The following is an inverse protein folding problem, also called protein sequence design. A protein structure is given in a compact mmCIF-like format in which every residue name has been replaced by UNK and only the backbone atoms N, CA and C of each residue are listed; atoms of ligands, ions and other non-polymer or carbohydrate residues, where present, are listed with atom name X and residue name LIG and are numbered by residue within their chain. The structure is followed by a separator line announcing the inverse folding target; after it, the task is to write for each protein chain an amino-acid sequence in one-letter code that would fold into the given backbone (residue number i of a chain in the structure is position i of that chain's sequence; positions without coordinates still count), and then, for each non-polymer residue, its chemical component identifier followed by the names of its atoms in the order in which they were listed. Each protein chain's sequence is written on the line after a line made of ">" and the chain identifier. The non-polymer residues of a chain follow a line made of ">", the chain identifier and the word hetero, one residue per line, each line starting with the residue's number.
data_IF_006125903450
#
_entry.id   IF_006125903450
#
_cell.length_a   1.000
_cell.length_b   1.000
_cell.length_c   1.000
_cell.angle_alpha   90.00
_cell.angle_beta   90.00
_cell.angle_gamma   90.00
#
_symmetry.space_group_name_H-M   'P 1'
#
loop_
_entity.id
_entity.type
_entity.pdbx_description
1 polymer ?
#
# COMPACT_ATOMS: atom_id res chain seq x y z
N UNK A 1 17.22 -6.81 16.68
CA UNK A 1 16.26 -5.54 16.85
C UNK A 1 15.40 -5.99 17.68
N UNK A 2 15.21 -4.74 18.60
CA UNK A 2 13.89 -4.18 19.70
C UNK A 2 12.93 -4.59 18.87
N UNK A 3 12.02 -5.62 19.73
CA UNK A 3 10.63 -6.39 19.75
C UNK A 3 9.56 -4.75 19.35
N UNK A 4 8.56 -4.66 18.73
CA UNK A 4 7.42 -3.81 18.98
C UNK A 4 6.46 -4.36 20.31
N UNK A 5 5.93 -3.57 20.84
CA UNK A 5 5.30 -3.86 21.81
C UNK A 5 4.15 -4.40 21.20
N UNK A 6 3.46 -5.77 21.99
CA UNK A 6 2.23 -6.29 21.80
C UNK A 6 1.61 -5.85 21.32
N UNK A 7 1.06 -4.46 21.81
CA UNK A 7 -0.66 -3.78 21.50
C UNK A 7 -0.20 -3.52 20.23
N UNK A 8 0.68 -3.19 19.77
CA UNK A 8 0.81 -1.95 18.60
C UNK A 8 0.86 -3.00 17.45
N UNK A 9 1.59 -4.14 17.64
CA UNK A 9 1.20 -5.58 16.45
C UNK A 9 -0.19 -5.73 16.44
N UNK A 10 -1.10 -6.53 17.54
CA UNK A 10 -2.14 -6.31 17.69
C UNK A 10 -3.17 -5.76 16.63
N UNK A 11 -2.71 -4.25 17.43
CA UNK A 11 -3.70 -3.52 16.28
C UNK A 11 -3.11 -2.80 14.75
N UNK A 12 -2.11 -3.46 14.67
CA UNK A 12 -1.43 -3.45 13.52
C UNK A 12 -2.14 -4.90 12.04
N UNK A 13 -2.35 -5.87 12.80
CA UNK A 13 -3.28 -7.48 12.35
C UNK A 13 -4.44 -7.01 12.42
N UNK A 14 -5.20 -6.39 13.08
CA UNK A 14 -7.17 -6.04 13.26
C UNK A 14 -7.60 -5.18 12.11
N UNK A 15 -8.39 -6.38 11.33
CA UNK A 15 -8.96 -5.90 10.18
C UNK A 15 -10.46 -5.92 10.17
N UNK A 16 -11.42 -6.48 11.46
CA UNK A 16 -12.27 -6.69 11.23
C UNK A 16 -13.14 -7.33 10.26
N UNK A 17 -12.53 -8.04 9.47
CA UNK A 17 -13.39 -8.54 8.29
C UNK A 17 -12.28 -9.71 7.91
N UNK A 18 -13.34 -10.92 7.29
CA UNK A 18 -12.64 -12.57 6.92
C UNK A 18 -11.34 -12.48 5.76
N UNK A 19 -12.33 -11.37 5.16
CA UNK A 19 -11.39 -11.69 3.08
C UNK A 19 -10.00 -11.60 3.41
N UNK A 20 -9.06 -12.04 3.05
CA UNK A 20 -7.88 -12.56 2.78
C UNK A 20 -6.89 -10.97 2.53
N UNK A 21 -6.11 -10.68 2.41
CA UNK A 21 -5.29 -9.22 2.37
C UNK A 21 -4.02 -10.11 2.02
N UNK A 22 -3.26 -10.03 0.87
CA UNK A 22 -2.52 -9.89 0.47
C UNK A 22 -1.49 -8.78 -0.37
N UNK A 23 -0.30 -8.08 0.63
CA UNK A 23 0.66 -7.24 0.19
C UNK A 23 1.64 -7.39 -0.47
N UNK A 24 2.02 -6.91 -1.60
CA UNK A 24 2.59 -6.98 -2.98
C UNK A 24 4.31 -5.71 -1.82
N UNK A 25 5.29 -6.24 -1.93
CA UNK A 25 6.45 -5.05 -1.76
C UNK A 25 7.69 -5.08 -1.99
N UNK A 26 8.61 -4.49 -2.07
CA UNK A 26 9.96 -4.40 -2.25
C UNK A 26 11.20 -3.44 -2.39
N UNK A 27 11.91 -3.51 -2.00
CA UNK A 27 12.72 -2.36 -1.41
C UNK A 27 13.28 -0.95 -2.28
N UNK A 28 13.13 -1.46 -3.72
CA UNK A 28 13.44 -0.67 -4.59
C UNK A 28 12.36 -0.20 -5.76
N UNK A 29 12.11 0.74 -6.47
CA UNK A 29 11.71 0.94 -7.40
C UNK A 29 12.33 0.11 -8.51
N UNK A 30 10.95 -0.29 -9.30
CA UNK A 30 11.64 -0.91 -11.15
C UNK A 30 11.87 -2.70 -10.77
N UNK A 31 11.86 -2.75 -9.40
CA UNK A 31 11.89 -4.24 -9.35
C UNK A 31 10.81 -5.68 -9.84
N UNK A 32 9.73 -4.75 -10.13
CA UNK A 32 8.14 -5.29 -10.86
C UNK A 32 7.28 -5.85 -9.76
N UNK A 33 7.23 -4.86 -8.59
CA UNK A 33 5.97 -5.43 -7.82
C UNK A 33 4.26 -4.61 -8.46
N UNK A 34 4.46 -3.80 -9.15
CA UNK A 34 2.61 -3.66 -9.66
C UNK A 34 2.51 -5.07 -10.68
N UNK A 35 3.89 -4.80 -11.69
CA UNK A 35 4.18 -5.86 -12.61
C UNK A 35 3.46 -7.26 -11.93
N UNK A 36 3.98 -7.69 -10.73
CA UNK A 36 3.72 -8.97 -10.03
C UNK A 36 2.16 -8.97 -9.30
N UNK A 37 1.91 -7.45 -9.54
CA UNK A 37 0.67 -7.08 -8.21
C UNK A 37 -0.33 -7.42 -9.45
N UNK A 38 -0.44 -6.89 -10.93
CA UNK A 38 -1.58 -6.81 -11.78
C UNK A 38 -2.21 -8.34 -12.16
N UNK A 39 -0.54 -9.05 -12.71
CA UNK A 39 -0.75 -10.52 -13.31
C UNK A 39 -1.58 -11.08 -12.08
N UNK A 40 -1.06 -11.14 -11.08
CA UNK A 40 -1.43 -11.72 -9.76
C UNK A 40 -2.75 -11.81 -9.81
N UNK A 41 -3.31 -10.44 -9.75
CA UNK A 41 -4.84 -9.83 -9.73
C UNK A 41 -5.87 -10.44 -10.49
N UNK A 42 -5.35 -10.49 -11.94
CA UNK A 42 -5.92 -10.82 -12.94
C UNK A 42 -5.53 -12.31 -13.07
N UNK A 43 -4.98 -13.05 -12.82
CA UNK A 43 -4.84 -14.61 -12.14
C UNK A 43 -5.91 -15.29 -11.33
N UNK A 44 -6.12 -14.90 -10.13
CA UNK A 44 -7.32 -14.85 -9.22
C UNK A 44 -8.61 -14.32 -9.94
N UNK A 45 -8.66 -13.82 -10.78
CA UNK A 45 -10.06 -13.14 -11.19
C UNK A 45 -10.23 -14.35 -12.26
N UNK A 46 -9.12 -14.70 -13.05
CA UNK A 46 -9.05 -16.30 -14.14
C UNK A 46 -9.47 -17.21 -13.45
N UNK A 47 -9.12 -17.30 -12.17
CA UNK A 47 -9.79 -18.21 -11.77
C UNK A 47 -10.97 -18.36 -10.54
N UNK A 48 -11.77 -17.46 -10.95
CA UNK A 48 -13.21 -16.77 -10.76
C UNK A 48 -13.68 -16.12 -9.79
N UNK A 49 -12.92 -15.86 -8.45
CA UNK A 49 -12.53 -15.08 -7.80
C UNK A 49 -13.09 -13.32 -7.73
N UNK A 50 -13.62 -13.02 -6.65
CA UNK A 50 -13.80 -11.35 -7.02
C UNK A 50 -12.74 -11.10 -6.29
N UNK A 51 -11.64 -10.26 -6.84
CA UNK A 51 -10.62 -9.25 -6.49
C UNK A 51 -10.43 -7.76 -6.49
N UNK A 52 -9.94 -7.49 -5.46
CA UNK A 52 -9.76 -6.27 -5.09
C UNK A 52 -8.38 -5.55 -5.61
N UNK A 53 -7.91 -4.78 -6.02
CA UNK A 53 -6.25 -4.59 -6.26
C UNK A 53 -6.24 -2.98 -6.22
N UNK A 54 -5.13 -2.61 -4.92
CA UNK A 54 -5.76 -1.78 -4.64
C UNK A 54 -4.11 -0.93 -4.47
N UNK A 55 -4.03 0.14 -5.65
CA UNK A 55 -2.77 0.52 -6.01
C UNK A 55 -2.73 1.50 -4.94
N UNK A 56 -1.30 1.22 -4.17
CA UNK A 56 -0.98 2.28 -2.80
C UNK A 56 0.46 2.89 -3.23
N UNK A 57 0.43 2.93 -4.33
CA UNK A 57 1.77 3.60 -4.56
C UNK A 57 1.16 4.97 -4.93
N UNK A 58 0.96 5.49 -4.13
CA UNK A 58 -0.23 6.99 -4.67
C UNK A 58 0.82 8.35 -5.25
N UNK A 59 1.98 8.12 -5.34
CA UNK A 59 3.28 9.11 -5.82
C UNK A 59 2.84 9.11 -7.59
N UNK A 60 2.96 7.32 -7.79
CA UNK A 60 3.25 7.03 -8.88
C UNK A 60 2.24 6.06 -9.26
N UNK A 61 1.13 6.14 -9.11
CA UNK A 61 -0.07 4.85 -9.46
C UNK A 61 0.11 4.57 -11.13
N UNK A 62 0.41 3.18 -11.01
CA UNK A 62 0.55 2.50 -12.56
C UNK A 62 -0.23 1.21 -12.65
N UNK A 63 -0.96 0.47 -11.78
CA UNK A 63 -1.86 -0.36 -11.90
C UNK A 63 -2.87 -0.08 -13.06
N UNK A 64 -3.37 0.94 -12.69
CA UNK A 64 -4.65 1.18 -14.42
C UNK A 64 -3.83 1.30 -15.57
N UNK A 65 -2.55 1.32 -15.74
CA UNK A 65 -1.94 1.74 -16.93
C UNK A 65 -1.58 -0.28 -17.20
N UNK A 66 -1.41 -0.62 -16.33
CA UNK A 66 -0.69 -1.88 -16.63
C UNK A 66 -1.68 -2.99 -16.73
N UNK A 67 -3.08 -2.28 -16.69
CA UNK A 67 -4.19 -3.34 -16.48
C UNK A 67 -5.39 -2.98 -17.87
N UNK A 68 -5.16 -1.58 -18.22
CA UNK A 68 -5.56 -0.96 -19.41
C UNK A 68 -6.77 -0.21 -19.10
N UNK A 69 -7.02 -0.14 -17.70
CA UNK A 69 -8.25 -0.01 -16.72
C UNK A 69 -8.48 1.86 -16.82
N UNK A 70 -9.35 2.35 -17.26
CA UNK A 70 -9.35 4.22 -16.93
C UNK A 70 -9.63 4.14 -15.53
N UNK A 71 -9.06 5.28 -15.21
CA UNK A 71 -9.22 5.72 -13.89
C UNK A 71 -11.25 6.73 -14.12
N UNK A 72 -11.78 5.82 -13.03
CA UNK A 72 -13.34 5.87 -12.67
C UNK A 72 -13.64 6.52 -11.31
N UNK A 73 -14.94 7.33 -11.44
CA UNK A 73 -15.44 7.26 -9.91
C UNK A 73 -14.47 8.76 -9.10
N UNK A 74 -14.17 9.54 -9.54
CA UNK A 74 -12.87 10.48 -8.35
C UNK A 74 -13.53 11.01 -7.30
N UNK A 75 -12.94 10.72 -6.55
CA UNK A 75 -13.44 11.02 -5.27
C UNK A 75 -11.83 11.87 -4.70
N UNK A 76 -12.14 12.98 -4.16
CA UNK A 76 -11.83 13.86 -3.52
C UNK A 76 -10.51 13.31 -1.96
N UNK A 77 -9.46 13.35 -1.60
CA UNK A 77 -9.54 12.58 -0.50
C UNK A 77 -8.81 14.09 0.95
N UNK A 78 -9.63 14.17 1.10
CA UNK A 78 -9.47 15.93 1.82
C UNK A 78 -9.04 15.63 3.20
N UNK A 79 -8.06 16.98 3.93
CA UNK A 79 -7.80 16.91 5.35
C UNK A 79 -8.66 18.23 5.59
N UNK A 80 -8.49 18.43 6.97
CA UNK A 80 -9.02 19.49 7.89
C UNK A 80 -7.61 20.34 7.38
N UNK A 81 -8.15 21.65 6.97
CA UNK A 81 -7.20 23.14 7.28
C UNK A 81 -7.74 23.66 7.84
N UNK A 82 -6.94 24.72 8.56
CA UNK A 82 -7.27 25.63 9.29
C UNK A 82 -7.69 27.19 8.47
N UNK A 83 -8.70 27.53 8.71
CA UNK A 83 -9.17 29.07 8.40
C UNK A 83 -9.12 29.53 9.43
N UNK A 84 -8.47 31.25 9.33
CA UNK A 84 -8.56 32.28 10.57
C UNK A 84 -9.11 33.17 10.47
N UNK A 85 -10.14 33.64 11.33
CA UNK A 85 -10.67 35.19 11.52
C UNK A 85 -9.99 36.10 11.85
N UNK A 86 -9.37 37.04 11.65
CA UNK A 86 -8.52 38.05 12.02
C UNK A 86 -9.59 39.04 13.12
N UNK A 87 -10.62 39.27 12.76
CA UNK A 87 -11.68 40.35 13.31
C UNK A 87 -11.73 39.42 14.92
N UNK A 88 -12.06 38.27 14.73
CA UNK A 88 -12.25 36.79 16.58
C UNK A 88 -10.43 37.05 16.92
N UNK A 89 -9.71 36.87 16.16
CA UNK A 89 -8.49 36.76 16.76
C UNK A 89 -7.76 37.68 17.83
N UNK A 90 -7.86 37.54 18.94
CA UNK A 90 -7.13 38.27 20.10
C UNK A 90 -5.19 37.92 20.22
N UNK A 91 -4.89 37.34 18.85
CA UNK A 91 -3.59 37.43 18.43
C UNK A 91 -2.51 36.69 19.95
N UNK A 92 -3.45 35.98 20.16
CA UNK A 92 -2.73 34.84 22.02
C UNK A 92 -1.75 34.35 21.57
N UNK A 93 -1.39 33.66 19.91
CA UNK A 93 -0.67 32.84 19.73
C UNK A 93 -0.46 31.56 20.46
N UNK A 94 -1.76 30.83 20.55
CA UNK A 94 -1.89 29.54 21.58
C UNK A 94 -2.01 28.03 20.50
N UNK A 95 -2.70 28.64 18.94
CA UNK A 95 -2.72 27.98 17.93
C UNK A 95 -1.76 28.13 17.15
N UNK A 96 -0.89 28.82 17.05
CA UNK A 96 1.10 28.77 16.96
C UNK A 96 1.70 27.68 17.50
N UNK A 97 1.53 28.19 18.85
CA UNK A 97 2.25 27.09 19.60
C UNK A 97 1.43 25.42 20.38
N UNK A 98 0.26 25.12 19.56
CA UNK A 98 0.04 23.88 19.48
C UNK A 98 0.14 23.10 17.74
N UNK A 99 0.82 24.20 17.18
CA UNK A 99 0.67 23.35 15.84
C UNK A 99 2.51 22.18 15.95
N UNK A 100 2.12 21.23 16.19
CA UNK A 100 3.66 20.29 16.27
C UNK A 100 4.04 19.86 14.77
N UNK A 101 3.22 20.46 13.84
CA UNK A 101 4.00 20.36 12.36
C UNK A 101 4.71 21.54 12.29
N UNK A 102 4.80 22.46 13.23
CA UNK A 102 5.15 24.49 12.95
C UNK A 102 4.95 24.62 11.71
N UNK A 103 3.68 24.81 11.28
CA UNK A 103 3.55 25.00 10.23
C UNK A 103 2.60 26.44 10.26
N UNK A 104 2.05 26.82 11.28
CA UNK A 104 1.53 28.05 11.82
C UNK A 104 2.62 29.30 12.09
N UNK A 105 2.57 30.56 11.65
CA UNK A 105 3.31 31.56 11.90
C UNK A 105 2.45 32.88 12.21
N UNK A 106 2.94 33.61 12.85
CA UNK A 106 2.04 34.81 12.77
C UNK A 106 2.95 35.75 12.13
N UNK A 107 2.05 36.05 10.96
CA UNK A 107 2.74 37.01 9.97
C UNK A 107 2.60 38.35 10.05
N UNK A 108 1.51 38.96 10.57
CA UNK A 108 1.28 40.35 11.43
C UNK A 108 -0.01 40.12 12.64
N UNK A 109 0.33 41.58 13.20
CA UNK A 109 -0.61 41.15 14.31
C UNK A 109 -2.40 40.86 14.00
N UNK A 110 -2.91 39.82 14.61
CA UNK A 110 -4.00 39.50 14.25
C UNK A 110 -4.07 38.73 13.35
N UNK A 111 -2.88 37.86 12.36
CA UNK A 111 -2.49 37.05 11.13
C UNK A 111 -1.96 36.29 11.33
N UNK A 112 -2.76 35.27 11.61
CA UNK A 112 -1.53 33.83 11.65
C UNK A 112 -2.12 33.22 10.11
N UNK A 113 -0.39 32.63 9.38
CA UNK A 113 -0.32 32.14 8.35
C UNK A 113 0.16 30.82 8.93
N UNK A 114 -0.80 29.99 7.35
CA UNK A 114 -0.21 28.29 7.02
C UNK A 114 0.69 28.10 6.10
N UNK A 115 2.30 28.30 6.61
CA UNK A 115 3.39 27.67 5.29
C UNK A 115 3.68 26.67 5.92
N UNK A 116 3.65 25.84 4.82
CA UNK A 116 4.27 24.43 4.87
C UNK A 116 3.45 23.12 5.29
N UNK A 117 3.89 21.89 5.35
CA UNK A 117 2.71 20.73 5.67
C UNK A 117 1.67 21.25 6.99
N UNK A 118 0.75 20.43 6.60
CA UNK A 118 -0.78 20.42 7.23
C UNK A 118 -1.17 18.96 7.29
N UNK A 119 -1.01 18.31 8.19
CA UNK A 119 -1.24 16.98 8.25
C UNK A 119 -3.30 17.24 8.74
N UNK A 120 -3.69 17.85 9.13
CA UNK A 120 -5.22 17.81 9.63
C UNK A 120 -5.07 17.63 10.89
N UNK A 121 -4.64 17.43 11.77
CA UNK A 121 -4.69 17.16 13.23
C UNK A 121 -5.65 18.12 14.09
N UNK A 122 -6.35 19.59 13.91
CA UNK A 122 -7.26 20.21 14.30
C UNK A 122 -6.31 20.79 15.51
N UNK A 123 -5.14 20.72 16.20
CA UNK A 123 -5.08 21.27 17.51
C UNK A 123 -5.36 22.63 17.12
N UNK A 124 -5.01 23.37 16.40
CA UNK A 124 -5.42 24.52 16.53
C UNK A 124 -6.74 25.33 16.65
N UNK A 125 -7.20 24.41 15.82
CA UNK A 125 -8.63 24.94 15.99
C UNK A 125 -9.30 24.31 17.54
N UNK A 126 -8.48 23.20 18.36
CA UNK A 126 -9.05 23.09 19.76
C UNK A 126 -8.85 23.89 20.63
N UNK A 127 -7.51 24.48 20.53
CA UNK A 127 -7.09 25.29 21.22
C UNK A 127 -7.76 27.24 21.71
N UNK A 128 -8.01 27.25 20.78
CA UNK A 128 -8.58 28.33 20.51
C UNK A 128 -9.10 29.33 21.16
N UNK A 129 -9.50 30.78 22.09
CA UNK A 129 -10.33 30.78 22.85
C UNK A 129 -10.98 31.70 22.54
N UNK A 130 -10.75 32.27 20.91
CA UNK A 130 -11.64 32.94 20.75
C UNK A 130 -12.51 32.28 19.21
N UNK A 131 -12.73 31.50 19.42
CA UNK A 131 -13.31 30.96 18.31
C UNK A 131 -12.76 31.44 16.86
N UNK A 132 -11.75 32.04 16.61
CA UNK A 132 -10.88 32.75 15.38
C UNK A 132 -10.22 31.26 14.70
N UNK A 133 -9.94 30.29 14.67
CA UNK A 133 -10.07 29.10 14.23
C UNK A 133 -10.85 28.55 13.25
N UNK A 134 -10.93 28.44 12.22
CA UNK A 134 -12.20 27.66 11.82
C UNK A 134 -12.02 26.13 10.98
N UNK A 135 -12.65 25.33 10.81
CA UNK A 135 -12.39 23.86 9.93
C UNK A 135 -12.99 24.37 8.31
N UNK A 136 -11.67 24.23 7.63
CA UNK A 136 -11.93 24.43 6.33
C UNK A 136 -11.15 23.10 6.11
N UNK A 137 -11.28 23.20 4.31
CA UNK A 137 -11.23 21.79 4.19
C UNK A 137 -9.75 21.74 2.50
N UNK A 138 -8.79 21.21 2.71
CA UNK A 138 -7.84 20.74 1.84
C UNK A 138 -7.65 19.59 0.99
N UNK A 139 -7.51 19.89 -0.54
CA UNK A 139 -7.72 18.52 -1.10
C UNK A 139 -6.49 17.52 -1.32
N UNK A 140 -5.65 16.67 -0.62
CA UNK A 140 -4.47 16.13 -0.51
C UNK A 140 -4.07 15.18 -1.61
N UNK A 141 -5.28 14.57 -2.81
CA UNK A 141 -5.21 13.49 -3.05
C UNK A 141 -6.59 13.20 -4.24
N UNK A 142 -6.63 12.58 -4.63
CA UNK A 142 -7.78 11.77 -5.35
C UNK A 142 -7.81 10.02 -5.86
N UNK A 143 -9.14 9.57 -5.34
CA UNK A 143 -9.33 7.97 -5.27
C UNK A 143 -10.23 7.91 -6.32
N UNK A 144 -9.82 7.14 -7.63
CA UNK A 144 -10.77 5.97 -8.19
C UNK A 144 -10.80 4.76 -8.03
N UNK A 145 -12.15 4.83 -8.57
CA UNK A 145 -12.46 2.86 -8.34
C UNK A 145 -12.81 2.72 -9.81
N UNK A 146 -12.31 1.80 -10.25
CA UNK A 146 -12.42 0.70 -11.66
C UNK A 146 -12.96 -0.67 -11.36
N UNK A 147 -13.75 -0.56 -12.23
CA UNK A 147 -14.25 -2.39 -12.17
C UNK A 147 -14.22 -3.14 -14.26
N UNK A 148 -13.70 -4.41 -13.69
CA UNK A 148 -13.79 -4.96 -15.55
C UNK A 148 -13.78 -6.39 -14.53
N UNK A 149 -15.06 -7.16 -15.18
CA UNK A 149 -15.92 -8.16 -14.45
C UNK A 149 -14.99 -8.50 -12.99
N UNK A 150 -14.83 -9.75 -12.69
CA UNK A 150 -14.25 -9.69 -11.42
C UNK A 150 -13.62 -8.90 -10.61
N UNK A 151 -12.60 -8.21 -11.71
CA UNK A 151 -11.35 -7.53 -10.76
C UNK A 151 -11.95 -5.62 -10.62
N UNK A 152 -11.77 -5.33 -9.37
CA UNK A 152 -12.38 -3.92 -9.22
C UNK A 152 -10.45 -3.19 -8.62
N UNK A 153 -10.11 -2.68 -9.87
CA UNK A 153 -9.06 -1.22 -8.63
C UNK A 153 -9.62 -0.67 -8.49
N UNK A 154 -8.83 -0.09 -6.93
CA UNK A 154 -8.72 0.93 -6.09
C UNK A 154 -7.59 1.54 -6.49
N UNK A 155 -7.40 2.61 -6.77
CA UNK A 155 -6.36 3.73 -6.96
C UNK A 155 -6.15 4.91 -6.28
N UNK A 156 -5.48 5.08 -5.59
CA UNK A 156 -4.97 6.75 -4.88
C UNK A 156 -3.62 7.35 -5.46
N UNK A 157 -4.45 8.53 -6.29
CA UNK A 157 -3.47 9.40 -6.51
C UNK A 157 -3.06 10.67 -5.87
N UNK A 158 -1.76 10.73 -5.09
CA UNK A 158 -1.11 11.82 -4.30
C UNK A 158 -1.68 13.55 -5.22
N UNK A 159 -1.98 14.27 -4.98
CA UNK A 159 -1.94 16.29 -5.66
C UNK A 159 -0.03 15.88 -5.42
N UNK A 160 0.22 16.78 -7.19
CA UNK A 160 1.41 17.10 -7.27
C UNK A 160 1.62 18.54 -6.13
N UNK A 161 3.10 17.63 -6.23
CA UNK A 161 3.56 18.29 -4.74
C UNK A 161 3.53 18.72 -3.29
N UNK A 162 2.47 17.83 -2.98
CA UNK A 162 2.79 17.35 -1.68
C UNK A 162 3.51 15.95 -1.34
N UNK A 163 3.53 15.78 0.10
CA UNK A 163 4.15 14.73 0.41
C UNK A 163 3.61 14.18 1.74
N UNK A 164 2.14 13.99 1.57
CA UNK A 164 1.50 13.59 2.61
C UNK A 164 0.88 12.22 2.19
N UNK A 165 1.68 11.32 1.72
CA UNK A 165 1.24 10.18 0.87
C UNK A 165 0.36 9.19 1.91
N UNK A 166 0.43 9.17 3.29
CA UNK A 166 0.45 8.28 3.95
C UNK A 166 -0.88 8.50 4.10
N UNK A 167 -1.59 9.80 4.14
CA UNK A 167 -3.31 10.29 3.98
C UNK A 167 -4.13 9.72 2.86
N UNK A 168 -3.51 9.65 1.70
CA UNK A 168 -3.81 8.95 0.29
C UNK A 168 -3.79 7.45 0.64
N UNK A 169 -2.64 6.99 0.98
CA UNK A 169 -2.06 5.30 1.45
C UNK A 169 -3.44 4.84 2.19
N UNK A 170 -3.98 5.67 3.00
CA UNK A 170 -4.73 4.94 4.43
C UNK A 170 -6.31 5.14 4.14
N UNK A 171 -6.62 6.35 3.47
CA UNK A 171 -7.74 6.82 2.20
C UNK A 171 -8.31 5.67 1.55
N UNK A 172 -7.31 5.02 0.70
CA UNK A 172 -7.91 4.11 -0.75
C UNK A 172 -7.93 2.35 0.07
N UNK A 173 -6.91 2.51 0.70
CA UNK A 173 -7.22 0.96 1.39
C UNK A 173 -8.40 1.21 2.66
N UNK A 174 -8.47 2.31 2.90
CA UNK A 174 -9.78 2.81 3.77
C UNK A 174 -11.54 2.05 2.99
N UNK A 175 -11.34 2.59 1.91
CA UNK A 175 -12.55 2.63 0.75
C UNK A 175 -12.48 0.96 0.39
N UNK A 176 -11.35 0.60 0.13
CA UNK A 176 -10.90 -0.90 -0.59
C UNK A 176 -11.65 -1.66 0.37
N UNK A 177 -11.00 -1.82 2.43
CA UNK A 177 -11.69 -2.95 3.48
C UNK A 177 -12.88 -2.09 3.73
N UNK A 178 -13.77 -1.26 3.20
CA UNK A 178 -14.93 -1.05 3.91
C UNK A 178 -15.63 -1.97 2.83
N UNK A 179 -15.54 -2.30 1.47
CA UNK A 179 -16.17 -2.76 0.72
C UNK A 179 -15.74 -4.68 0.56
N UNK A 180 -14.62 -5.28 2.08
CA UNK A 180 -13.83 -6.51 1.71
C UNK A 180 -14.73 -7.44 1.64
N UNK A 181 -15.84 -7.12 2.20
CA UNK A 181 -16.79 -8.69 1.95
C UNK A 181 -17.39 -8.78 0.46
N UNK A 182 -17.03 -7.86 -0.51
CA UNK A 182 -17.51 -7.74 -1.68
C UNK A 182 -16.42 -9.23 -2.67
N UNK A 183 -15.50 -9.25 -1.74
CA UNK A 183 -14.37 -9.77 -2.54
C UNK A 183 -13.51 -11.35 -1.51
N UNK A 184 -13.09 -12.00 -2.68
CA UNK A 184 -12.40 -13.47 -1.97
C UNK A 184 -10.71 -12.73 -1.98
N UNK A 185 -10.18 -11.77 -2.17
CA UNK A 185 -9.04 -10.98 -2.04
C UNK A 185 -8.83 -10.20 -1.92
N UNK A 186 -8.44 -9.47 -1.49
CA UNK A 186 -7.22 -8.38 -1.88
C UNK A 186 -5.61 -8.25 -2.09
N UNK A 187 -5.44 -7.71 -2.63
CA UNK A 187 -4.40 -7.30 -2.94
C UNK A 187 -3.68 -6.12 -2.60
N UNK A 188 -2.59 -5.69 -2.50
CA UNK A 188 -2.72 -4.54 -1.50
C UNK A 188 -0.89 -3.66 -2.48
N UNK A 189 -0.85 -3.30 -3.56
CA UNK A 189 0.48 -2.70 -4.44
C UNK A 189 1.38 -1.82 -3.90
N UNK A 190 2.21 -1.50 -3.30
CA UNK A 190 2.78 -1.00 -2.60
C UNK A 190 3.57 0.17 -3.10
N UNK A 191 4.14 1.14 -2.52
CA UNK A 191 5.27 2.01 -2.77
C UNK A 191 6.33 1.32 -2.26
N UNK A 192 8.00 1.69 -3.57
CA UNK A 192 9.13 1.10 -3.02
C UNK A 192 9.62 1.62 -1.69
N UNK A 193 10.66 0.61 -1.26
CA UNK A 193 11.32 1.23 -0.02
C UNK A 193 10.52 0.65 1.58
N UNK A 194 11.17 0.90 2.66
CA UNK A 194 10.52 0.97 3.88
C UNK A 194 9.69 1.69 4.77
N UNK A 195 9.26 2.89 3.68
CA UNK A 195 8.85 4.04 4.69
C UNK A 195 7.34 3.70 5.28
N UNK A 196 7.02 4.87 6.19
CA UNK A 196 5.25 5.21 6.89
C UNK A 196 4.31 4.64 5.87
N UNK A 197 4.55 5.53 4.45
CA UNK A 197 3.44 5.18 3.84
C UNK A 197 3.48 3.04 3.39
N UNK A 198 4.65 2.55 3.10
CA UNK A 198 4.54 1.08 2.63
C UNK A 198 4.20 0.23 4.01
N UNK A 199 4.31 0.85 5.15
CA UNK A 199 3.92 0.48 6.85
C UNK A 199 2.27 0.34 6.55
N UNK A 200 2.28 1.85 6.46
CA UNK A 200 0.67 1.81 6.39
C UNK A 200 -0.47 1.30 5.26
N UNK A 201 0.51 1.11 3.86
CA UNK A 201 -0.46 -0.11 2.77
C UNK A 201 -0.62 -1.35 3.45
N UNK A 202 0.35 -1.90 4.22
CA UNK A 202 1.06 -3.46 4.50
C UNK A 202 -0.04 -3.62 5.71
N UNK A 203 -0.77 -2.48 6.91
CA UNK A 203 -1.23 -3.01 7.71
C UNK A 203 -2.42 -3.88 7.84
N UNK A 204 -2.80 -4.62 8.11
CA UNK A 204 -4.07 -5.56 8.04
C UNK A 204 -3.84 -7.09 7.06
N UNK A 205 -2.16 -6.84 6.53
CA UNK A 205 -1.84 -7.71 5.58
C UNK A 205 -1.53 -9.26 6.33
N UNK A 206 -2.52 -10.45 5.68
CA UNK A 206 -2.54 -11.77 6.34
C UNK A 206 -0.97 -12.31 5.84
N UNK A 207 -0.55 -12.12 4.43
CA UNK A 207 0.78 -12.31 3.84
C UNK A 207 1.47 -11.30 3.42
N UNK A 208 2.33 -11.08 2.79
CA UNK A 208 3.21 -10.22 1.97
C UNK A 208 4.37 -10.79 1.30
N UNK A 209 4.12 -10.62 -0.10
CA UNK A 209 5.10 -11.04 -1.53
C UNK A 209 6.12 -9.86 -1.00
N UNK A 210 7.37 -10.09 -0.61
CA UNK A 210 8.56 -9.48 -1.27
C UNK A 210 9.09 -9.77 -2.21
N UNK A 211 9.57 -8.62 -3.93
CA UNK A 211 9.49 -9.02 -4.71
C UNK A 211 10.87 -8.46 -4.74
N UNK A 212 11.91 -9.32 -5.34
CA UNK A 212 13.28 -8.81 -5.54
C UNK A 212 13.91 -9.24 -6.57
N UNK A 213 15.24 -8.78 -7.56
CA UNK A 213 16.11 -9.23 -8.09
C UNK A 213 17.39 -10.12 -7.47
N UNK A 214 18.20 -11.18 -8.32
CA UNK A 214 19.33 -11.62 -7.81
C UNK A 214 20.36 -10.62 -8.27
N UNK A 215 20.14 -9.76 -8.31
CA UNK A 215 21.13 -8.01 -7.87
C UNK A 215 21.85 -7.85 -6.48
N UNK A 216 23.26 -7.46 -6.35
CA UNK A 216 23.63 -7.21 -4.69
C UNK A 216 22.84 -6.29 -4.13
N UNK A 217 22.48 -5.67 -5.14
CA UNK A 217 21.46 -3.95 -4.07
C UNK A 217 19.79 -4.72 -4.03
N UNK A 218 19.77 -5.47 -5.08
CA UNK A 218 18.04 -6.90 -4.90
C UNK A 218 18.25 -7.42 -3.53
N UNK A 219 19.15 -8.21 -3.00
CA UNK A 219 19.32 -9.09 -1.88
C UNK A 219 19.78 -7.66 -0.64
N UNK A 220 20.77 -6.71 -0.78
CA UNK A 220 20.19 -5.73 0.62
C UNK A 220 18.83 -5.39 0.63
N UNK A 221 18.11 -4.83 -0.34
CA UNK A 221 17.07 -4.21 -0.10
C UNK A 221 15.89 -5.60 0.39
N UNK A 222 16.04 -6.44 0.12
CA UNK A 222 14.94 -7.75 0.44
C UNK A 222 15.55 -7.85 1.80
N UNK A 223 16.24 -7.45 2.51
CA UNK A 223 17.00 -8.06 3.62
C UNK A 223 16.50 -6.78 4.57
N UNK A 224 16.55 -5.41 4.07
CA UNK A 224 15.65 -4.70 4.71
C UNK A 224 14.19 -4.48 4.36
N UNK A 225 13.17 -4.98 3.60
CA UNK A 225 12.27 -5.37 3.73
C UNK A 225 11.78 -6.90 4.83
N UNK A 226 12.29 -7.57 4.41
CA UNK A 226 12.14 -9.14 5.55
C UNK A 226 12.41 -8.76 6.93
N UNK A 227 13.41 -8.22 7.39
CA UNK A 227 13.02 -7.39 8.74
C UNK A 227 12.67 -6.94 9.14
N UNK A 228 11.84 -5.66 8.40
CA UNK A 228 10.53 -4.82 8.47
C UNK A 228 9.78 -6.09 8.95
N UNK A 229 9.00 -6.85 7.93
CA UNK A 229 8.17 -7.67 8.56
C UNK A 229 8.29 -8.14 9.41
N UNK A 230 9.45 -8.88 9.36
CA UNK A 230 9.72 -9.70 11.25
C UNK A 230 9.35 -9.11 12.08
N UNK A 231 9.35 -7.48 11.91
CA UNK A 231 9.48 -6.48 13.34
C UNK A 231 7.76 -6.30 13.58
N UNK A 232 6.86 -6.90 12.26
CA UNK A 232 5.52 -6.47 12.83
C UNK A 232 4.94 -7.95 12.61
N UNK A 233 5.94 -9.03 12.79
CA UNK A 233 5.52 -10.28 12.74
C UNK A 233 4.46 -10.78 11.80
N UNK A 234 5.12 -10.39 10.42
CA UNK A 234 3.69 -10.72 9.38
C UNK A 234 4.40 -11.79 8.52
N UNK A 235 3.44 -12.46 8.07
CA UNK A 235 3.81 -13.67 7.55
C UNK A 235 4.59 -13.13 6.04
N UNK A 236 5.51 -14.21 5.35
CA UNK A 236 6.05 -13.74 4.26
C UNK A 236 6.68 -14.54 3.38
N UNK A 237 6.68 -13.94 2.21
CA UNK A 237 7.30 -15.18 0.96
C UNK A 237 7.65 -14.24 0.11
N UNK A 238 9.03 -14.73 -0.83
CA UNK A 238 9.71 -14.14 -1.84
C UNK A 238 9.38 -14.61 -3.15
N UNK A 239 8.76 -13.62 -4.19
CA UNK A 239 9.25 -13.50 -5.85
C UNK A 239 10.38 -12.79 -5.97
N UNK A 240 11.23 -13.75 -6.86
CA UNK A 240 12.71 -13.39 -7.42
C UNK A 240 11.86 -13.16 -8.94
N UNK A 241 11.96 -11.92 -9.12
CA UNK A 241 11.09 -11.33 -10.52
C UNK A 241 13.07 -11.50 -11.27
N UNK A 242 13.20 -11.74 -12.36
CA UNK A 242 14.21 -11.54 -13.37
C UNK A 242 15.12 -12.42 -13.03
N UNK A 243 14.82 -13.56 -12.51
CA UNK A 243 15.82 -14.43 -11.70
C UNK A 243 16.93 -14.85 -12.43
N UNK A 244 16.58 -15.00 -13.86
CA UNK A 244 17.77 -15.31 -14.73
C UNK A 244 19.01 -14.00 -15.18
N UNK A 245 18.51 -12.91 -14.35
CA UNK A 245 19.86 -11.91 -14.45
C UNK A 245 21.04 -12.24 -14.34
N UNK A 246 22.57 -11.97 -14.75
CA UNK A 246 23.40 -12.80 -13.64
C UNK A 246 24.12 -12.16 -12.63
N UNK A 247 23.97 -12.37 -11.09
CA UNK A 247 23.72 -12.05 -10.17
C UNK A 247 23.96 -13.22 -8.77
N UNK A 248 24.05 -12.71 -7.76
CA UNK A 248 24.18 -13.88 -7.01
C UNK A 248 22.73 -14.08 -6.10
N UNK A 249 22.28 -15.04 -7.10
CA UNK A 249 21.33 -15.69 -6.55
C UNK A 249 21.22 -16.24 -4.99
N UNK A 250 22.42 -17.13 -4.99
CA UNK A 250 22.76 -17.51 -3.56
C UNK A 250 22.28 -16.92 -2.47
N UNK A 251 22.77 -15.39 -2.79
CA UNK A 251 23.01 -14.51 -1.49
C UNK A 251 21.02 -14.25 -1.03
N UNK A 252 20.14 -14.33 -2.65
CA UNK A 252 18.80 -13.90 -2.23
C UNK A 252 17.91 -15.05 -1.33
N UNK A 253 18.88 -16.44 -1.88
CA UNK A 253 18.18 -17.63 -1.18
C UNK A 253 18.41 -17.62 0.33
N UNK A 254 19.56 -17.09 0.46
CA UNK A 254 20.28 -17.22 2.34
C UNK A 254 19.37 -15.92 2.63
N UNK A 255 19.67 -15.42 2.19
CA UNK A 255 18.33 -13.78 3.10
C UNK A 255 17.28 -14.34 3.38
N UNK A 256 16.45 -15.08 2.42
CA UNK A 256 15.11 -15.56 1.82
C UNK A 256 14.59 -16.38 3.27
N UNK A 257 16.07 -17.31 3.37
CA UNK A 257 16.20 -18.27 4.39
C UNK A 257 16.33 -17.98 5.88
N UNK A 258 17.29 -16.75 5.98
CA UNK A 258 17.90 -16.58 7.54
C UNK A 258 16.59 -15.68 7.46
N UNK A 259 15.57 -15.12 7.34
CA UNK A 259 14.29 -14.41 7.32
C UNK A 259 12.95 -15.53 7.81
N UNK A 260 13.27 -16.98 7.88
CA UNK A 260 12.11 -17.94 7.75
C UNK A 260 10.95 -17.30 6.20
N UNK A 261 11.06 -16.94 5.46
CA UNK A 261 10.73 -16.53 4.06
C UNK A 261 10.68 -17.45 3.06
N UNK A 262 9.69 -18.06 2.97
CA UNK A 262 9.56 -19.39 1.63
C UNK A 262 9.99 -18.39 0.04
N UNK A 263 10.62 -18.79 -1.00
CA UNK A 263 10.46 -18.65 -2.40
C UNK A 263 9.58 -19.18 -2.74
N UNK A 264 8.43 -18.30 -3.18
CA UNK A 264 7.10 -18.98 -4.15
C UNK A 264 7.17 -18.78 -5.45
N UNK A 265 7.86 -18.10 -6.01
CA UNK A 265 7.85 -18.22 -8.14
C UNK A 265 9.38 -17.53 -7.97
N UNK A 266 9.79 -18.21 -8.97
CA UNK A 266 10.53 -17.65 -9.79
C UNK A 266 10.39 -16.86 -11.35
N UNK A 267 10.42 -15.78 -11.94
CA UNK A 267 10.27 -15.33 -13.00
C UNK A 267 11.41 -14.43 -13.63
N UNK A 268 11.66 -15.43 -14.67
CA UNK A 268 12.77 -14.79 -15.78
C UNK A 268 12.42 -14.00 -16.30
N UNK A 269 13.19 -12.43 -17.34
CA UNK A 269 12.98 -11.75 -18.21
C UNK A 269 11.83 -13.27 -18.90
N UNK A 270 10.98 -12.60 -19.42
CA UNK A 270 10.27 -12.90 -20.26
C UNK A 270 9.10 -12.25 -21.04
N UNK A 271 9.51 -12.29 -22.47
CA UNK A 271 8.68 -11.49 -23.72
C UNK A 271 7.27 -11.83 -23.36
N UNK A 272 6.96 -12.47 -23.09
CA UNK A 272 5.00 -12.20 -22.99
C UNK A 272 5.06 -11.01 -21.70
N UNK A 273 5.75 -11.40 -21.14
CA UNK A 273 5.53 -10.72 -19.48
C UNK A 273 5.25 -9.12 -20.18
N UNK A 274 6.41 -9.06 -20.93
CA UNK A 274 7.01 -7.68 -21.02
C UNK A 274 5.84 -7.02 -22.78
N UNK A 275 5.12 -7.67 -23.74
CA UNK A 275 4.52 -7.74 -24.21
C UNK A 275 3.38 -7.37 -23.52
N UNK A 276 2.50 -7.92 -22.78
CA UNK A 276 1.62 -7.24 -21.51
C UNK A 276 1.51 -6.11 -21.28
N UNK A 277 2.94 -5.64 -20.77
CA UNK A 277 3.22 -4.30 -20.01
C UNK A 277 3.20 -3.75 -20.66
N UNK A 278 4.22 -3.88 -22.14
CA UNK A 278 3.47 -2.62 -23.41
C UNK A 278 2.18 -2.38 -24.05
N UNK A 279 1.31 -3.22 -23.76
CA UNK A 279 0.08 -3.70 -24.05
C UNK A 279 -0.84 -3.19 -23.03
N UNK A 280 -0.77 -2.67 -21.80
CA UNK A 280 -1.30 -2.73 -20.53
C UNK A 280 -2.47 -3.77 -20.16
N UNK A 281 -1.86 -4.68 -20.62
CA UNK A 281 -2.97 -6.29 -20.84
C UNK A 281 -2.04 -7.15 -19.82
N UNK A 282 -2.98 -7.77 -19.00
CA UNK A 282 -2.25 -9.22 -17.98
C UNK A 282 -2.05 -10.20 -18.94
N UNK A 283 -0.81 -10.75 -19.01
CA UNK A 283 -0.50 -12.31 -19.07
C UNK A 283 -1.47 -13.04 -19.70
N UNK A 284 -2.27 -13.21 -18.44
CA UNK A 284 -3.65 -14.50 -18.20
C UNK A 284 -4.76 -13.73 -19.49
N UNK A 285 -4.63 -12.35 -19.69
CA UNK A 285 -5.62 -11.85 -20.76
C UNK A 285 -5.09 -12.31 -22.39
N UNK A 286 -3.90 -12.39 -22.64
CA UNK A 286 -3.16 -11.63 -23.78
C UNK A 286 -2.52 -13.24 -24.12
N UNK A 287 -1.98 -14.35 -23.25
CA UNK A 287 -1.05 -15.41 -23.25
C UNK A 287 -1.83 -16.44 -22.56
N UNK A 288 -2.98 -17.08 -21.96
CA UNK A 288 -3.43 -17.60 -21.55
C UNK A 288 -2.80 -19.28 -21.13
N UNK A 289 -2.52 -19.87 -22.19
CA UNK A 289 -1.52 -20.63 -22.56
C UNK A 289 0.24 -20.53 -22.28
N UNK A 290 0.39 -19.63 -22.06
CA UNK A 290 1.91 -19.21 -21.62
C UNK A 290 2.67 -19.67 -20.59
N UNK A 291 4.07 -20.46 -20.30
CA UNK A 291 4.56 -20.37 -19.12
C UNK A 291 4.15 -19.89 -18.10
N UNK A 292 4.30 -18.57 -18.67
CA UNK A 292 4.00 -17.26 -17.51
C UNK A 292 3.17 -17.23 -17.36
N UNK A 293 2.28 -17.29 -17.50
CA UNK A 293 0.13 -17.13 -16.87
C UNK A 293 -0.12 -18.53 -16.10
N UNK A 294 1.03 -19.47 -16.34
CA UNK A 294 0.89 -21.02 -15.61
C UNK A 294 1.58 -20.64 -14.02
N UNK A 295 2.62 -19.46 -13.89
CA UNK A 295 3.45 -19.45 -12.71
C UNK A 295 2.44 -18.65 -11.95
N UNK A 296 1.38 -17.77 -12.51
CA UNK A 296 1.43 -16.58 -11.83
C UNK A 296 -0.68 -17.12 -11.09
N UNK A 297 -0.76 -18.07 -11.80
CA UNK A 297 -1.90 -19.03 -11.78
C UNK A 297 -1.96 -19.94 -10.56
N UNK A 298 -0.97 -20.87 -10.59
CA UNK A 298 0.40 -21.65 -9.62
C UNK A 298 0.34 -20.18 -8.06
N UNK A 299 1.05 -19.42 -8.43
CA UNK A 299 1.03 -18.51 -7.31
C UNK A 299 -0.48 -18.11 -6.39
N UNK A 300 -1.54 -17.97 -7.43
CA UNK A 300 -2.78 -17.56 -6.75
C UNK A 300 -3.69 -18.93 -6.22
N UNK A 301 -3.20 -19.66 -6.66
CA UNK A 301 -3.71 -21.21 -5.78
C UNK A 301 -2.85 -21.25 -4.67
N UNK A 302 -1.60 -21.10 -4.41
CA UNK A 302 -0.70 -21.12 -3.28
C UNK A 302 -1.11 -20.56 -2.28
N UNK A 303 -1.41 -19.19 -2.51
CA UNK A 303 -1.69 -17.71 -2.00
C UNK A 303 -2.98 -18.15 -1.10
N UNK A 304 -4.33 -18.85 -2.40
CA UNK A 304 -5.78 -18.93 -1.25
C UNK A 304 -5.28 -20.05 -0.60
N UNK A 305 -4.57 -20.75 -1.00
CA UNK A 305 -4.43 -22.42 0.54
C UNK A 305 -4.14 -21.55 1.37
N UNK A 306 -2.87 -20.92 1.60
CA UNK A 306 -2.20 -20.71 2.74
C UNK A 306 -2.53 -19.18 3.40
N UNK A 307 -3.29 -18.31 3.06
CA UNK A 307 -4.12 -17.64 3.66
C UNK A 307 -5.98 -18.26 4.40
N UNK A 308 -6.16 -18.87 3.64
CA UNK A 308 -7.26 -19.48 3.99
C UNK A 308 -7.00 -20.30 5.42
N UNK A 309 -5.36 -21.04 5.67
CA UNK A 309 -5.44 -21.84 6.65
C UNK A 309 -5.22 -21.00 8.22
N UNK A 310 -4.23 -19.64 7.38
CA UNK A 310 -3.84 -18.94 8.55
C UNK A 310 -5.28 -18.53 9.56
N UNK A 311 -6.51 -18.12 8.45
CA UNK A 311 -7.51 -17.24 9.03
C UNK A 311 -8.84 -18.15 10.28
N UNK A 312 -8.50 -19.60 9.92
CA UNK A 312 -9.27 -20.71 10.56
C UNK A 312 -8.11 -20.72 11.82
N UNK A 313 -7.08 -20.82 11.45
CA UNK A 313 -6.02 -21.06 12.86
C UNK A 313 -6.60 -19.91 13.82
N UNK A 314 -6.18 -18.28 13.39
CA UNK A 314 -6.73 -17.55 14.09
C UNK A 314 -8.34 -17.41 15.00
N UNK A 315 -9.41 -18.15 14.36
CA UNK A 315 -10.53 -17.84 14.80
C UNK A 315 -10.75 -19.44 15.84
N UNK A 316 -9.81 -20.30 15.87
CA UNK A 316 -9.64 -21.36 17.09
C UNK A 316 -8.73 -20.85 18.08
N UNK A 317 -7.79 -19.86 18.01
CA UNK A 317 -7.32 -19.79 19.20
C UNK A 317 -8.02 -17.84 19.53
N UNK A 318 -8.76 -17.65 19.25
CA UNK A 318 -9.36 -16.24 20.26
C UNK A 318 -11.07 -17.11 21.14
N UNK A 319 -10.73 -16.74 22.48
CA UNK A 319 -11.38 -17.73 23.84
C UNK A 319 -12.95 -16.76 23.65
N UNK A 320 -14.02 -17.28 23.81
CA UNK A 320 -15.35 -16.48 23.62
C UNK A 320 -15.45 -15.51 24.74
#
# INVERSE_FOLDING_TARGET
>A
MKKLHPEIIKHFHETGFSTPIIGITGGKGGVGKSTIAVNLAAAFAALGKYVALVDADVDAPNDSLLLGMPLENPEPVTIMQPTFDPEKCTDCQQCVKACQMNSLFRAKEKSISLMGECNGCGACYLVCPADAVQRGSHTVGTLYRSTKGNLTLFTGALQPGLAESALVVNAVRNVAFAAADRFDVILVDTAPGTHCNVIGALKGADHVLAVTEPTPLGSHDLELILSLLEMFEMQRSVVINRSDLPGKRETVEQTAHNAAASIVAEIKLDNDLLAGYLQGKPVVDLFPDAAITGIFLKMADHLTATSMNQKTQARQEQPL
#
